data_IF_280868411115
#
_entry.id   IF_280868411115
#
_cell.length_a   1.000
_cell.length_b   1.000
_cell.length_c   1.000
_cell.angle_alpha   90.00
_cell.angle_beta   90.00
_cell.angle_gamma   90.00
#
_symmetry.space_group_name_H-M   'P 1'
#
loop_
_entity.id
_entity.type
_entity.pdbx_description
1 polymer ?
#
# COMPACT_ATOMS: atom_id res chain seq x y z
N UNK A 1 10.42 6.75 13.04
CA UNK A 1 11.77 7.03 13.29
C UNK A 1 11.69 8.15 14.63
N UNK A 2 11.88 7.68 15.45
CA UNK A 2 11.86 9.00 16.70
C UNK A 2 12.46 9.65 17.04
N UNK A 3 12.29 10.83 16.69
CA UNK A 3 13.45 12.17 17.36
C UNK A 3 14.02 11.24 18.91
N UNK A 4 13.02 10.99 19.59
CA UNK A 4 14.08 10.62 21.17
C UNK A 4 15.34 9.58 20.76
N UNK A 5 15.34 8.99 19.55
CA UNK A 5 16.47 8.22 19.52
C UNK A 5 17.50 8.63 18.95
N UNK A 6 17.37 9.80 18.05
CA UNK A 6 18.11 10.59 17.09
C UNK A 6 19.26 12.19 18.13
N UNK A 7 19.96 11.46 18.70
CA UNK A 7 20.64 12.04 19.78
C UNK A 7 22.25 12.46 19.26
N UNK A 8 22.29 13.50 19.48
CA UNK A 8 23.73 13.52 19.69
C UNK A 8 25.38 13.18 20.75
N UNK A 9 24.71 12.02 21.23
CA UNK A 9 25.28 11.49 22.19
C UNK A 9 25.27 9.91 21.24
N UNK A 10 24.15 9.68 20.89
CA UNK A 10 24.18 8.27 20.06
C UNK A 10 24.85 8.31 18.96
N UNK A 11 24.81 10.09 17.82
CA UNK A 11 25.14 10.06 16.62
C UNK A 11 26.21 11.33 16.32
N UNK A 12 27.16 11.28 17.35
CA UNK A 12 28.40 12.60 18.02
C UNK A 12 28.98 12.78 16.43
N UNK A 13 28.78 12.48 15.25
CA UNK A 13 29.13 12.43 14.19
C UNK A 13 28.33 13.43 13.18
N UNK A 14 26.79 13.56 13.63
CA UNK A 14 26.32 13.98 12.97
C UNK A 14 25.89 15.36 13.28
N UNK A 15 25.76 16.53 12.86
CA UNK A 15 25.14 17.71 13.36
C UNK A 15 23.66 18.19 13.83
N UNK A 16 23.74 19.00 14.98
CA UNK A 16 22.04 18.47 15.38
C UNK A 16 21.19 18.81 14.18
N UNK A 17 21.31 19.47 12.90
CA UNK A 17 20.59 19.87 12.09
C UNK A 17 20.24 19.32 11.38
N UNK A 18 21.07 17.82 11.27
CA UNK A 18 20.87 16.93 10.47
C UNK A 18 20.13 15.67 11.50
N UNK A 19 20.24 15.80 12.54
CA UNK A 19 19.51 15.15 13.81
C UNK A 19 18.02 16.13 14.12
N UNK A 20 17.94 17.00 13.32
CA UNK A 20 16.42 17.26 13.81
C UNK A 20 15.55 16.67 12.78
N UNK A 21 14.38 16.48 13.74
CA UNK A 21 13.22 15.73 12.86
C UNK A 21 12.40 16.67 11.42
N UNK A 22 12.95 18.16 11.54
CA UNK A 22 12.42 18.58 10.06
C UNK A 22 13.42 17.93 8.71
N UNK A 23 14.17 18.36 9.31
CA UNK A 23 15.47 17.72 8.52
C UNK A 23 15.02 16.33 7.95
N UNK A 24 15.26 15.36 9.08
CA UNK A 24 15.02 13.93 8.56
C UNK A 24 13.59 13.72 8.49
N UNK A 25 12.40 13.94 8.76
CA UNK A 25 10.94 13.58 7.75
C UNK A 25 11.18 14.05 6.52
N UNK A 26 11.88 15.10 6.05
CA UNK A 26 11.61 15.58 4.92
C UNK A 26 12.57 14.68 3.53
N UNK A 27 13.63 14.23 4.32
CA UNK A 27 14.33 13.20 3.80
C UNK A 27 13.78 12.07 3.55
N UNK A 28 12.78 11.67 4.66
CA UNK A 28 12.32 10.26 4.12
C UNK A 28 10.97 10.17 3.84
N UNK A 29 10.24 11.37 4.10
CA UNK A 29 9.10 11.64 2.76
C UNK A 29 9.93 11.74 1.45
N UNK A 30 11.18 12.00 1.01
CA UNK A 30 11.56 11.48 -0.32
C UNK A 30 11.86 10.60 -0.64
N UNK A 31 12.62 10.07 0.02
CA UNK A 31 12.64 8.67 -0.17
C UNK A 31 11.82 8.02 -0.38
N UNK A 32 10.59 8.11 0.85
CA UNK A 32 9.19 7.27 -0.14
C UNK A 32 8.83 7.53 -1.17
N UNK A 33 8.33 9.04 -1.67
CA UNK A 33 8.32 9.23 -2.94
C UNK A 33 8.87 8.62 -4.13
N UNK A 34 10.54 8.60 -3.90
CA UNK A 34 11.26 7.85 -5.20
C UNK A 34 11.64 6.64 -4.80
N UNK A 35 11.29 6.06 -3.56
CA UNK A 35 11.19 4.44 -3.69
C UNK A 35 9.48 3.68 -4.12
N UNK A 36 8.33 4.59 -3.92
CA UNK A 36 7.14 4.56 -4.93
C UNK A 36 6.76 2.99 -4.72
N UNK A 37 6.79 2.18 -3.26
CA UNK A 37 6.59 1.00 -2.75
C UNK A 37 5.44 0.82 -2.68
N UNK A 38 4.20 0.19 -2.87
CA UNK A 38 2.79 -0.43 -2.73
C UNK A 38 2.57 -0.42 -1.38
N UNK A 39 3.27 -0.99 -0.49
CA UNK A 39 3.35 -1.76 0.95
C UNK A 39 4.61 -0.94 1.72
N UNK A 40 4.78 0.45 2.75
CA UNK A 40 6.01 0.41 3.67
C UNK A 40 5.93 -0.11 4.82
N UNK A 41 6.70 -0.28 5.56
CA UNK A 41 6.83 -1.18 6.70
C UNK A 41 7.91 -0.31 7.93
N UNK A 42 7.30 0.90 8.70
CA UNK A 42 8.25 1.55 9.48
C UNK A 42 8.34 1.28 10.91
N UNK A 43 9.63 1.23 11.19
CA UNK A 43 9.97 1.02 12.40
C UNK A 43 10.16 2.21 13.15
N UNK A 44 10.29 1.94 14.90
CA UNK A 44 10.54 3.42 15.37
C UNK A 44 9.62 4.49 14.93
N UNK A 45 7.98 4.34 15.13
CA UNK A 45 7.16 5.76 14.66
C UNK A 45 7.12 6.52 15.94
N UNK A 46 7.61 7.34 16.53
CA UNK A 46 6.73 8.44 17.23
C UNK A 46 5.72 8.92 17.11
N UNK A 47 4.61 8.80 18.02
CA UNK A 47 3.10 8.58 17.54
C UNK A 47 2.75 9.83 17.89
N UNK A 48 3.18 11.07 19.04
CA UNK A 48 3.02 12.13 19.36
C UNK A 48 3.62 13.68 17.66
N UNK A 49 4.27 12.84 16.80
CA UNK A 49 4.25 13.55 15.57
C UNK A 49 3.53 12.88 14.19
N UNK A 50 3.18 11.33 14.75
CA UNK A 50 2.16 10.33 13.56
C UNK A 50 1.13 12.04 12.70
N UNK A 51 0.29 12.92 13.01
CA UNK A 51 -0.54 13.47 12.74
C UNK A 51 0.29 13.96 11.32
N UNK A 52 1.09 14.66 11.50
CA UNK A 52 2.22 15.84 10.21
C UNK A 52 2.67 14.50 9.37
N UNK A 53 3.33 13.44 10.19
CA UNK A 53 3.69 13.09 9.46
C UNK A 53 2.75 11.98 8.62
N UNK A 54 1.97 11.56 8.97
CA UNK A 54 1.12 11.17 8.25
C UNK A 54 0.04 12.04 6.89
N UNK A 55 0.30 13.28 7.49
CA UNK A 55 -0.15 14.43 6.46
C UNK A 55 0.67 14.89 5.18
N UNK A 56 2.40 14.58 5.55
CA UNK A 56 2.79 14.35 5.10
C UNK A 56 3.07 13.41 3.55
N UNK A 57 3.00 12.74 3.93
CA UNK A 57 3.35 11.29 3.37
C UNK A 57 2.03 10.59 2.14
N UNK A 58 0.52 11.58 3.03
CA UNK A 58 -0.63 11.37 2.18
C UNK A 58 -0.79 12.49 0.99
N UNK A 59 0.05 13.26 1.03
CA UNK A 59 0.47 13.95 -0.12
C UNK A 59 1.32 13.28 -1.06
N UNK A 60 1.88 12.25 -0.53
CA UNK A 60 2.59 11.69 -1.65
C UNK A 60 1.59 10.26 -2.18
N UNK A 61 0.40 10.53 -1.79
CA UNK A 61 -0.46 8.85 -2.39
C UNK A 61 -0.24 8.22 -1.30
N UNK A 62 -0.20 8.47 -0.03
CA UNK A 62 0.17 7.08 0.58
C UNK A 62 -1.51 7.40 2.24
N UNK A 63 -1.57 6.15 2.45
CA UNK A 63 -2.59 5.97 3.78
C UNK A 63 -1.58 5.65 4.84
N UNK A 64 -1.77 5.92 6.35
CA UNK A 64 -0.99 5.60 7.46
C UNK A 64 -1.84 4.66 7.75
N UNK A 65 -1.70 3.20 8.40
CA UNK A 65 -1.87 2.54 9.71
C UNK A 65 -0.80 2.35 10.92
N UNK A 66 -1.16 3.05 11.82
CA UNK A 66 -0.16 3.13 12.92
C UNK A 66 -0.39 1.72 14.09
N UNK A 67 0.15 1.10 14.56
CA UNK A 67 0.34 0.25 15.57
C UNK A 67 -0.57 0.70 16.98
N UNK A 68 -1.66 0.10 17.24
CA UNK A 68 -2.34 0.39 18.51
C UNK A 68 -1.43 0.09 19.62
N UNK A 69 -1.08 0.58 20.49
CA UNK A 69 -0.11 0.24 21.61
C UNK A 69 -0.37 1.98 22.63
N UNK A 70 0.26 1.04 23.88
CA UNK A 70 0.48 2.62 25.56
C UNK A 70 2.01 3.20 24.88
N UNK A 71 2.37 2.14 24.06
CA UNK A 71 3.91 3.00 23.62
C UNK A 71 3.71 4.41 23.01
N UNK A 72 4.40 5.20 23.10
CA UNK A 72 4.84 6.42 22.62
C UNK A 72 5.55 6.20 21.17
N UNK A 73 6.25 5.06 20.89
CA UNK A 73 6.93 4.53 20.17
C UNK A 73 6.55 3.26 19.60
N UNK A 74 6.60 3.16 17.92
CA UNK A 74 6.14 2.05 17.61
C UNK A 74 5.92 1.87 16.04
N UNK A 75 5.26 0.52 15.97
CA UNK A 75 5.44 0.44 14.03
C UNK A 75 4.21 1.38 13.21
N UNK A 76 4.50 1.09 12.29
CA UNK A 76 3.33 1.91 11.16
C UNK A 76 3.51 1.17 9.53
N UNK A 77 2.45 1.08 9.02
CA UNK A 77 2.51 0.76 7.41
C UNK A 77 1.69 1.92 6.77
N UNK A 78 2.69 2.15 5.63
CA UNK A 78 2.10 3.34 4.65
C UNK A 78 1.66 2.38 3.46
N UNK A 79 0.42 2.22 2.94
CA UNK A 79 -0.13 1.82 1.67
C UNK A 79 -0.70 3.26 0.81
N UNK A 80 -0.43 2.65 -0.25
CA UNK A 80 -0.58 3.16 -1.49
C UNK A 80 -1.61 3.51 -1.77
N UNK A 81 -2.31 4.31 -1.97
CA UNK A 81 -3.95 4.86 -2.36
C UNK A 81 -4.18 3.63 -3.82
N UNK A 82 -5.44 3.53 -3.55
CA UNK A 82 -5.98 3.01 -4.82
C UNK A 82 -4.95 1.78 -5.50
N UNK A 83 -3.80 0.99 -4.83
CA UNK A 83 -2.50 0.04 -5.10
C UNK A 83 -3.81 -1.27 -4.18
N UNK A 84 -3.31 -1.03 -2.58
CA UNK A 84 -3.52 -1.66 -1.51
C UNK A 84 -4.13 -1.41 -0.85
N UNK A 85 -5.37 -1.98 0.22
CA UNK A 85 -6.17 -1.40 1.52
C UNK A 85 -5.87 -2.42 2.11
N UNK A 86 -6.38 -1.64 3.41
CA UNK A 86 -5.64 -2.36 4.82
C UNK A 86 -7.80 -2.94 5.47
N UNK A 87 -7.78 -3.68 5.36
CA UNK A 87 -8.48 -4.66 6.31
C UNK A 87 -8.92 -4.36 7.18
N UNK A 88 -7.93 -4.61 8.05
CA UNK A 88 -7.52 -5.08 9.65
C UNK A 88 -6.53 -5.15 10.34
N UNK A 89 -6.07 -5.03 11.27
CA UNK A 89 -4.64 -4.92 11.86
C UNK A 89 -5.10 -5.90 13.42
N UNK A 90 -4.00 -6.38 13.52
CA UNK A 90 -3.92 -6.87 15.14
C UNK A 90 -2.38 -6.37 15.46
N UNK A 91 -2.70 -5.93 16.82
CA UNK A 91 -1.37 -5.43 17.02
C UNK A 91 -0.59 -5.64 18.77
N UNK A 92 0.80 -6.03 18.62
CA UNK A 92 1.34 -6.10 19.83
C UNK A 92 2.55 -5.88 20.33
N UNK A 93 3.26 -6.04 21.67
CA UNK A 93 4.23 -4.53 21.87
C UNK A 93 5.19 -4.40 20.78
N UNK A 94 5.66 -5.35 20.15
CA UNK A 94 6.92 -5.18 19.20
C UNK A 94 6.92 -6.24 17.46
N UNK A 95 5.00 -6.13 17.19
CA UNK A 95 4.57 -6.30 16.07
C UNK A 95 3.12 -6.20 15.82
N UNK A 96 3.27 -5.72 14.66
CA UNK A 96 1.49 -5.16 14.07
C UNK A 96 1.74 -6.76 12.66
N UNK A 97 0.29 -7.13 12.70
CA UNK A 97 -0.32 -7.75 11.52
C UNK A 97 -1.32 -6.59 10.95
N UNK A 98 -1.07 -6.74 9.57
CA UNK A 98 -2.03 -6.19 9.29
C UNK A 98 -2.32 -6.96 7.52
N UNK A 99 -3.94 -7.42 7.32
CA UNK A 99 -4.39 -8.21 6.53
C UNK A 99 -5.08 -6.89 5.11
N UNK A 100 -4.17 -7.18 4.45
CA UNK A 100 -4.11 -6.45 3.03
C UNK A 100 -5.24 -7.20 1.98
N UNK A 101 -5.45 -6.63 1.24
CA UNK A 101 -5.76 -6.69 -0.37
C UNK A 101 -5.64 -5.69 -1.22
N UNK A 102 -5.99 -6.50 -2.79
CA UNK A 102 -5.58 -5.18 -3.78
C UNK A 102 -6.84 -4.05 -3.57
N UNK A 103 -6.81 -3.18 -4.02
CA UNK A 103 -7.81 -2.00 -3.85
C UNK A 103 -8.22 -2.57 -5.60
N UNK A 104 -9.72 -2.52 -5.67
CA UNK A 104 -10.68 -2.44 -6.87
C UNK A 104 -10.17 -1.00 -7.45
N UNK A 105 -9.83 -1.04 -8.97
CA UNK A 105 -10.01 -0.05 -9.38
C UNK A 105 -11.48 0.55 -9.22
N UNK A 106 -11.60 1.83 -8.82
CA UNK A 106 -12.62 2.48 -8.94
C UNK A 106 -13.52 2.44 -10.25
N UNK A 107 -14.67 2.13 -10.19
CA UNK A 107 -15.40 1.97 -11.48
C UNK A 107 -15.52 3.20 -12.05
N UNK A 108 -15.80 4.68 -11.89
CA UNK A 108 -15.47 5.54 -12.40
C UNK A 108 -13.98 6.38 -13.12
N UNK A 109 -12.92 5.50 -12.88
CA UNK A 109 -11.27 6.07 -12.75
C UNK A 109 -10.90 4.97 -13.94
N UNK A 110 -11.66 3.74 -14.55
CA UNK A 110 -11.49 2.95 -15.71
C UNK A 110 -12.35 3.31 -16.80
N UNK A 111 -13.37 4.27 -16.51
CA UNK A 111 -13.99 4.42 -17.70
C UNK A 111 -13.35 6.25 -18.05
N UNK A 112 -12.57 6.69 -17.25
CA UNK A 112 -11.39 7.93 -17.75
C UNK A 112 -10.55 7.12 -18.34
N UNK A 113 -9.74 6.90 -17.83
CA UNK A 113 -8.94 5.93 -18.50
C UNK A 113 -9.01 4.95 -19.78
N UNK A 114 -10.30 4.63 -19.84
CA UNK A 114 -10.29 3.88 -21.10
C UNK A 114 -10.51 5.12 -22.41
N UNK A 115 -11.11 6.11 -22.02
CA UNK A 115 -11.19 6.76 -22.84
C UNK A 115 -10.22 8.17 -23.27
N UNK A 116 -9.30 8.27 -22.43
CA UNK A 116 -8.30 9.06 -23.23
C UNK A 116 -7.42 7.96 -23.69
N UNK A 117 -7.53 6.94 -23.99
CA UNK A 117 -6.64 5.86 -24.90
C UNK A 117 -7.32 5.68 -25.78
N UNK A 118 -8.60 5.97 -26.10
CA UNK A 118 -8.84 5.58 -27.96
C UNK A 118 -8.90 7.10 -28.65
N UNK A 119 -7.79 8.13 -28.22
CA UNK A 119 -8.29 9.62 -28.75
C UNK A 119 -6.91 9.74 -29.89
N UNK A 120 -5.56 8.47 -29.76
CA UNK A 120 -4.02 9.18 -30.16
C UNK A 120 -4.11 8.27 -31.27
N UNK A 121 -4.38 8.20 -32.31
CA UNK A 121 -4.26 8.11 -33.60
C UNK A 121 -5.43 8.39 -34.42
N UNK A 122 -4.39 9.98 -34.70
CA UNK A 122 -4.61 10.59 -36.13
C UNK A 122 -3.48 10.93 -36.20
N UNK A 123 -3.05 10.34 -37.65
CA UNK A 123 -1.79 10.83 -38.36
C UNK A 123 -2.41 12.13 -39.16
N UNK A 124 -1.50 13.36 -38.91
CA UNK A 124 -1.26 14.28 -40.15
C UNK A 124 -0.46 15.33 -39.57
N UNK A 125 0.98 15.52 -39.78
CA UNK A 125 1.32 15.88 -41.36
C UNK A 125 1.19 17.29 -41.56
N UNK A 126 2.50 18.29 -41.40
CA UNK A 126 2.87 19.34 -42.53
C UNK A 126 2.18 20.73 -41.91
N UNK A 127 3.41 21.20 -41.68
CA UNK A 127 3.82 22.93 -42.45
C UNK A 127 3.27 24.50 -41.94
N UNK A 128 4.26 25.02 -41.55
CA UNK A 128 3.97 26.70 -41.66
C UNK A 128 3.05 27.50 -41.46
N UNK A 129 2.36 28.65 -40.83
CA UNK A 129 1.37 29.83 -41.10
C UNK A 129 1.32 30.56 -39.71
N UNK A 130 2.08 31.74 -39.71
CA UNK A 130 1.95 33.30 -39.27
C UNK A 130 0.54 33.84 -39.18
N UNK A 131 -0.08 34.19 -38.10
CA UNK A 131 -1.04 34.41 -38.67
C UNK A 131 -1.86 35.23 -37.14
N UNK A 132 -1.99 36.34 -36.86
CA UNK A 132 -3.40 37.12 -35.79
C UNK A 132 -4.91 36.29 -36.19
N UNK A 133 -5.66 36.61 -35.53
CA UNK A 133 -6.49 37.78 -35.35
C UNK A 133 -7.82 37.33 -34.88
N UNK A 134 -8.47 38.02 -34.04
CA UNK A 134 -9.76 37.92 -33.19
C UNK A 134 -10.96 37.63 -34.21
N UNK A 135 -12.22 37.14 -33.50
CA UNK A 135 -13.40 37.68 -33.74
C UNK A 135 -14.66 37.35 -33.33
N UNK A 136 -15.63 37.55 -33.21
CA UNK A 136 -16.84 37.65 -32.48
C UNK A 136 -17.65 36.78 -33.49
N UNK A 137 -18.83 36.26 -33.13
CA UNK A 137 -20.60 36.02 -33.36
C UNK A 137 -21.14 35.94 -34.92
N UNK A 138 -22.00 35.03 -34.76
CA UNK A 138 -22.89 34.65 -36.20
C UNK A 138 -24.21 34.07 -35.65
N UNK A 139 -25.08 34.42 -34.93
CA UNK A 139 -26.41 33.24 -35.42
C UNK A 139 -26.93 33.42 -36.51
N UNK A 140 -27.25 32.07 -37.12
CA UNK A 140 -28.58 31.90 -37.91
C UNK A 140 -28.57 30.56 -38.80
N UNK A 141 -29.69 30.18 -38.86
CA UNK A 141 -30.61 29.76 -40.06
C UNK A 141 -30.48 27.97 -40.56
N UNK A 142 -32.15 27.85 -40.01
CA UNK A 142 -32.70 26.37 -40.75
C UNK A 142 -32.49 26.37 -41.77
N UNK A 143 -32.47 24.71 -42.16
CA UNK A 143 -32.95 23.80 -43.40
C UNK A 143 -32.11 22.63 -43.53
N UNK A 144 -32.81 21.64 -43.25
CA UNK A 144 -33.49 20.43 -43.98
C UNK A 144 -32.85 19.80 -44.85
N UNK A 145 -32.82 18.85 -44.91
CA UNK A 145 -32.09 17.36 -45.23
C UNK A 145 -32.37 16.56 -45.13
N UNK A 146 -33.61 15.49 -45.50
CA UNK A 146 -34.08 14.09 -44.88
C UNK A 146 -33.04 13.43 -46.35
N UNK A 147 -32.04 12.53 -45.70
CA UNK A 147 -31.05 11.25 -46.26
C UNK A 147 -31.73 10.20 -45.60
N UNK A 148 -32.40 9.41 -45.49
CA UNK A 148 -32.95 7.78 -45.18
C UNK A 148 -31.53 7.06 -45.47
N UNK A 149 -30.82 7.34 -44.03
CA UNK A 149 -30.21 5.86 -44.56
C UNK A 149 -30.42 4.68 -43.05
N UNK A 150 -30.99 3.76 -44.24
CA UNK A 150 -31.46 2.37 -43.74
C UNK A 150 -30.32 1.71 -43.16
N UNK A 151 -30.14 1.50 -41.66
CA UNK A 151 -29.26 0.92 -40.87
C UNK A 151 -29.68 -0.61 -41.32
N UNK A 152 -29.04 -1.06 -41.22
CA UNK A 152 -28.97 -2.84 -41.50
C UNK A 152 -29.80 -3.34 -39.63
N UNK A 153 -30.34 -4.22 -40.32
CA UNK A 153 -30.52 -4.98 -38.84
C UNK A 153 -30.18 -6.13 -38.79
N UNK A 154 -28.62 -5.91 -38.03
CA UNK A 154 -28.14 -6.81 -37.39
C UNK A 154 -28.27 -6.73 -35.64
N UNK A 155 -29.16 -7.51 -35.73
CA UNK A 155 -29.54 -8.06 -34.24
C UNK A 155 -28.80 -8.41 -33.83
N UNK A 156 -27.73 -8.68 -32.77
CA UNK A 156 -28.05 -9.57 -31.73
C UNK A 156 -26.62 -10.19 -31.78
N UNK A 157 -25.70 -10.18 -31.73
CA UNK A 157 -24.76 -10.88 -30.24
C UNK A 157 -23.39 -9.45 -29.64
N UNK A 158 -23.98 -8.98 -28.60
CA UNK A 158 -23.62 -7.86 -27.79
C UNK A 158 -22.05 -9.26 -27.32
N UNK A 159 -21.38 -9.56 -27.81
CA UNK A 159 -20.26 -10.60 -26.90
C UNK A 159 -20.59 -10.17 -25.74
N UNK A 160 -20.60 -10.13 -24.69
CA UNK A 160 -20.16 -10.45 -23.74
C UNK A 160 -19.45 -11.11 -23.36
N UNK A 161 -18.31 -10.65 -24.07
CA UNK A 161 -16.75 -11.01 -23.46
C UNK A 161 -17.20 -11.82 -21.82
N UNK A 162 -16.96 -12.42 -21.54
CA UNK A 162 -16.88 -12.99 -20.83
C UNK A 162 -15.47 -12.55 -20.30
N UNK A 163 -15.61 -11.55 -19.27
CA UNK A 163 -14.39 -11.34 -18.59
C UNK A 163 -14.21 -12.07 -17.12
N UNK A 164 -14.09 -13.26 -17.57
CA UNK A 164 -14.12 -14.26 -16.14
C UNK A 164 -12.33 -13.97 -15.71
N UNK A 165 -12.21 -13.27 -15.95
CA UNK A 165 -10.79 -12.77 -15.06
C UNK A 165 -11.69 -11.92 -13.53
N UNK A 166 -11.89 -13.38 -12.95
CA UNK A 166 -11.84 -12.90 -11.89
C UNK A 166 -10.94 -12.08 -10.79
N UNK A 167 -11.18 -11.21 -10.35
CA UNK A 167 -10.38 -10.22 -9.89
C UNK A 167 -9.81 -11.27 -8.40
N UNK A 168 -8.40 -11.35 -8.84
CA UNK A 168 -7.98 -12.32 -7.50
C UNK A 168 -7.70 -11.17 -5.89
N UNK A 169 -8.82 -11.72 -5.39
CA UNK A 169 -9.51 -10.98 -3.84
C UNK A 169 -8.52 -11.70 -2.91
N UNK A 170 -7.53 -12.73 -3.08
CA UNK A 170 -6.70 -13.33 -1.81
C UNK A 170 -6.24 -12.21 -1.26
N UNK A 171 -6.00 -12.34 0.25
CA UNK A 171 -5.52 -11.59 1.33
C UNK A 171 -3.88 -11.74 1.07
N UNK A 172 -3.39 -10.55 1.49
CA UNK A 172 -2.09 -10.78 1.52
C UNK A 172 -1.67 -10.38 3.13
N UNK A 173 -1.35 -10.79 4.07
CA UNK A 173 -0.59 -11.13 5.20
C UNK A 173 0.65 -10.74 5.75
N UNK A 174 0.82 -9.03 5.98
CA UNK A 174 2.17 -8.57 6.18
C UNK A 174 2.22 -8.07 8.04
N UNK A 175 3.81 -9.05 8.58
CA UNK A 175 3.88 -8.41 9.61
C UNK A 175 4.64 -7.71 10.14
N UNK A 176 4.76 -6.41 10.45
CA UNK A 176 6.02 -5.90 10.89
C UNK A 176 6.38 -5.52 11.99
N UNK A 177 7.31 -6.00 12.10
CA UNK A 177 8.17 -6.32 13.49
C UNK A 177 9.26 -5.24 13.75
N UNK A 178 9.43 -4.71 15.14
CA UNK A 178 11.02 -4.22 15.58
C UNK A 178 11.25 -4.82 16.79
N UNK A 179 11.55 -6.63 17.01
CA UNK A 179 12.23 -7.20 17.57
C UNK A 179 12.58 -6.37 18.63
N UNK A 180 13.20 -7.32 20.63
CA UNK A 180 13.76 -7.14 21.14
C UNK A 180 15.34 -6.57 20.92
N UNK A 181 15.92 -5.36 21.23
CA UNK A 181 17.55 -5.27 21.09
C UNK A 181 17.69 -5.76 21.89
N UNK A 182 19.56 -5.86 21.55
CA UNK A 182 20.65 -6.60 22.82
C UNK A 182 21.17 -7.10 22.48
N UNK A 183 22.48 -7.72 22.54
CA UNK A 183 23.18 -8.80 22.51
C UNK A 183 23.18 -9.84 23.53
N UNK A 184 22.02 -9.46 24.21
CA UNK A 184 22.39 -10.84 25.60
C UNK A 184 21.92 -12.05 25.27
N UNK A 185 21.76 -13.11 25.46
CA UNK A 185 20.96 -14.07 25.78
C UNK A 185 19.68 -13.79 26.04
N UNK A 186 19.60 -13.69 27.29
CA UNK A 186 18.00 -13.44 27.52
C UNK A 186 17.38 -12.42 25.96
N UNK A 187 18.02 -11.50 25.48
CA UNK A 187 17.51 -10.70 24.41
C UNK A 187 17.38 -11.70 23.27
N UNK A 188 18.18 -13.08 23.13
CA UNK A 188 18.20 -13.74 21.93
C UNK A 188 16.84 -14.66 21.94
N UNK A 189 16.47 -15.05 23.36
CA UNK A 189 15.51 -15.94 23.64
C UNK A 189 14.20 -15.27 23.83
N UNK A 190 14.20 -14.13 23.62
CA UNK A 190 12.99 -13.33 23.71
C UNK A 190 12.62 -13.11 22.64
N UNK A 191 13.46 -12.60 21.61
CA UNK A 191 13.24 -13.03 19.84
C UNK A 191 12.65 -14.23 19.47
N UNK A 192 13.22 -15.14 19.84
CA UNK A 192 12.74 -16.27 19.52
C UNK A 192 11.47 -16.51 19.65
N UNK A 193 11.03 -15.90 21.43
CA UNK A 193 9.58 -16.25 21.34
C UNK A 193 8.62 -15.03 20.75
N UNK A 194 9.01 -14.12 20.84
CA UNK A 194 8.51 -12.89 20.33
C UNK A 194 8.00 -13.15 18.53
N UNK A 195 9.07 -13.85 17.67
CA UNK A 195 8.86 -14.63 16.75
C UNK A 195 8.05 -15.59 16.59
N UNK A 196 8.35 -16.97 17.37
CA UNK A 196 6.74 -17.70 17.75
C UNK A 196 5.59 -16.94 18.01
N UNK A 197 5.87 -16.40 18.87
CA UNK A 197 3.97 -15.42 18.83
C UNK A 197 3.23 -15.22 18.31
N UNK A 198 4.44 -14.33 17.15
CA UNK A 198 3.87 -13.56 16.08
C UNK A 198 3.08 -14.44 14.76
N UNK A 199 4.55 -16.09 14.68
CA UNK A 199 4.02 -16.92 13.83
C UNK A 199 2.73 -17.34 13.79
N UNK A 200 2.66 -17.84 15.33
CA UNK A 200 1.15 -18.76 15.68
C UNK A 200 0.23 -17.62 15.77
N UNK A 201 0.11 -16.32 16.07
CA UNK A 201 -0.65 -15.25 15.60
C UNK A 201 -1.27 -14.93 14.21
N UNK A 202 -0.01 -15.34 13.06
CA UNK A 202 -0.80 -14.82 11.99
C UNK A 202 -1.57 -16.18 11.45
N UNK A 203 -0.99 -17.27 12.06
CA UNK A 203 -1.87 -19.15 11.72
C UNK A 203 -3.32 -18.49 12.31
N UNK A 204 -3.31 -18.58 13.79
CA UNK A 204 -4.79 -17.97 14.07
C UNK A 204 -5.70 -17.08 13.48
N UNK A 205 -5.09 -16.03 12.95
CA UNK A 205 -5.86 -15.13 11.80
C UNK A 205 -5.99 -15.37 10.72
N UNK A 206 -5.10 -16.35 10.00
CA UNK A 206 -5.38 -17.17 9.21
C UNK A 206 -6.99 -18.51 9.03
N UNK A 207 -6.55 -19.06 10.20
CA UNK A 207 -8.03 -19.73 10.46
C UNK A 207 -9.10 -18.75 10.68
N UNK A 208 -9.42 -17.93 11.39
CA UNK A 208 -10.02 -17.18 12.01
C UNK A 208 -11.35 -16.08 10.20
N UNK A 209 -9.89 -16.05 9.81
CA UNK A 209 -10.59 -15.43 8.38
C UNK A 209 -11.09 -16.67 7.19
N UNK A 210 -10.61 -17.92 7.34
CA UNK A 210 -11.30 -19.27 6.77
C UNK A 210 -12.39 -19.45 7.44
N UNK A 211 -12.51 -19.45 8.66
CA UNK A 211 -14.05 -20.12 9.68
C UNK A 211 -15.03 -18.44 9.48
N UNK A 212 -14.64 -17.42 9.17
CA UNK A 212 -15.48 -16.22 9.05
C UNK A 212 -16.38 -15.64 7.95
N UNK A 213 -16.09 -16.80 6.80
CA UNK A 213 -16.71 -16.25 5.40
C UNK A 213 -18.00 -15.66 5.28
N UNK A 214 -18.69 -15.76 6.51
CA UNK A 214 -20.34 -15.40 6.47
C UNK A 214 -20.60 -14.39 7.23
N UNK A 215 -20.77 -13.08 7.39
CA UNK A 215 -21.02 -12.47 8.28
C UNK A 215 -20.97 -10.75 9.14
N UNK A 216 -19.47 -11.17 9.19
CA UNK A 216 -18.87 -9.63 9.87
C UNK A 216 -18.86 -8.75 8.86
N UNK A 217 -18.48 -7.03 9.13
CA UNK A 217 -18.11 -5.94 8.40
C UNK A 217 -16.69 -6.60 8.34
N UNK A 218 -16.19 -6.58 6.89
CA UNK A 218 -14.78 -6.86 6.63
C UNK A 218 -14.26 -8.69 6.33
N UNK A 219 -15.57 -9.41 6.88
CA UNK A 219 -14.61 -10.52 6.44
C UNK A 219 -14.31 -10.80 5.10
N UNK A 220 -13.37 -11.67 4.66
CA UNK A 220 -13.35 -11.83 3.91
C UNK A 220 -14.23 -13.17 2.91
N UNK A 221 -14.99 -12.98 2.04
CA UNK A 221 -15.65 -13.78 1.01
C UNK A 221 -15.40 -15.21 1.04
N UNK A 222 -16.80 -15.64 1.60
CA UNK A 222 -16.61 -17.19 1.20
C UNK A 222 -16.15 -18.01 0.35
N UNK A 223 -15.90 -17.15 -0.74
CA UNK A 223 -14.90 -17.91 -2.05
C UNK A 223 -13.60 -17.19 -1.85
N UNK A 224 -12.96 -16.57 -0.90
CA UNK A 224 -11.36 -16.29 -0.82
C UNK A 224 -10.73 -17.50 -0.35
N UNK A 225 -9.64 -18.01 -1.46
CA UNK A 225 -9.03 -19.15 -0.47
C UNK A 225 -7.48 -18.12 0.08
N UNK A 226 -8.02 -18.95 1.39
CA UNK A 226 -7.00 -18.44 2.70
C UNK A 226 -5.71 -19.24 2.57
N UNK A 227 -5.93 -20.48 2.00
CA UNK A 227 -5.09 -21.51 2.21
C UNK A 227 -3.80 -20.78 1.04
N UNK A 228 -3.86 -20.79 0.47
CA UNK A 228 -2.69 -19.71 -0.77
C UNK A 228 -2.68 -18.56 -0.33
N UNK A 229 -3.04 -17.82 0.68
CA UNK A 229 -2.44 -16.63 1.17
C UNK A 229 -1.44 -16.27 1.34
N UNK A 230 -0.64 -15.28 0.33
CA UNK A 230 0.69 -15.08 1.21
C UNK A 230 1.19 -14.68 2.33
N UNK A 231 2.27 -14.61 2.70
CA UNK A 231 2.83 -13.60 4.05
C UNK A 231 3.92 -13.04 3.78
N UNK A 232 4.48 -11.67 3.61
CA UNK A 232 5.15 -10.75 4.11
C UNK A 232 5.54 -10.82 5.53
N UNK A 233 6.47 -10.89 6.03
CA UNK A 233 7.40 -10.41 7.16
C UNK A 233 8.66 -9.54 6.53
N UNK A 234 8.18 -8.50 7.60
CA UNK A 234 9.01 -7.21 7.17
C UNK A 234 9.65 -6.29 8.47
N UNK A 235 10.71 -5.62 8.50
CA UNK A 235 11.13 -4.91 9.97
C UNK A 235 12.24 -5.41 10.25
N UNK A 236 12.27 -4.63 11.79
CA UNK A 236 13.68 -5.27 12.38
C UNK A 236 13.79 -5.68 13.50
N UNK A 237 14.37 -7.18 12.91
CA UNK A 237 14.80 -8.07 13.76
C UNK A 237 15.37 -8.08 14.83
N UNK A 238 16.65 -7.07 15.03
CA UNK A 238 17.65 -6.61 15.96
C UNK A 238 18.44 -8.43 16.25
N UNK A 239 18.55 -8.98 14.04
CA UNK A 239 19.59 -10.26 14.78
C UNK A 239 20.07 -10.23 13.44
N UNK A 240 21.47 -10.57 12.76
CA UNK A 240 21.98 -11.19 11.92
C UNK A 240 21.58 -12.92 11.52
N UNK A 241 22.01 -12.98 10.25
CA UNK A 241 22.10 -14.20 9.35
C UNK A 241 22.79 -15.31 9.76
N UNK A 242 23.55 -15.09 10.84
CA UNK A 242 24.04 -16.43 11.37
C UNK A 242 23.27 -16.71 12.47
N UNK A 243 22.52 -15.99 13.62
CA UNK A 243 21.21 -16.07 14.68
C UNK A 243 20.99 -17.56 14.62
N UNK A 244 20.11 -18.11 15.70
CA UNK A 244 19.23 -19.18 15.42
C UNK A 244 17.82 -18.64 14.83
N UNK A 245 17.62 -17.47 15.33
CA UNK A 245 16.37 -16.54 15.25
C UNK A 245 16.23 -16.39 13.31
N UNK A 246 17.16 -16.41 12.53
CA UNK A 246 17.61 -16.15 11.21
C UNK A 246 16.97 -17.32 10.71
N UNK A 247 17.40 -18.73 11.16
CA UNK A 247 17.59 -20.23 10.58
C UNK A 247 16.03 -20.81 10.75
N UNK A 248 14.94 -19.88 11.92
CA UNK A 248 14.01 -20.67 12.25
C UNK A 248 12.66 -19.50 11.25
N UNK A 249 13.62 -18.69 10.65
CA UNK A 249 12.42 -17.92 9.65
C UNK A 249 12.92 -18.40 8.33
N UNK A 250 14.61 -18.66 8.29
CA UNK A 250 14.98 -19.09 6.82
C UNK A 250 14.64 -20.94 6.41
N UNK A 251 14.22 -21.61 7.29
CA UNK A 251 14.47 -22.87 7.58
C UNK A 251 13.05 -23.62 8.21
N UNK A 252 12.35 -22.79 9.02
CA UNK A 252 11.11 -23.26 9.52
C UNK A 252 11.48 -24.21 10.76
N UNK A 253 12.46 -24.32 11.43
CA UNK A 253 12.82 -24.86 12.64
C UNK A 253 14.50 -24.26 13.14
N UNK A 254 14.42 -24.23 14.25
CA UNK A 254 15.92 -24.13 15.15
C UNK A 254 16.45 -25.29 15.33
N UNK A 255 18.15 -25.31 14.79
CA UNK A 255 18.55 -26.15 14.85
C UNK A 255 19.02 -26.63 16.06
#
# INVERSE_FOLDING_TARGET
>A
MAPSFATASKFPWACAHELSWATRQRRIVQTLRTLDADVVCLQEVEFTLWPEFASSVSAIGYDGVRQQTKHTVGNALLLKRGRVECLRTESRSRAMIAVLRRALPNAGESAAQAVAGAGANGVSGGSNGNGLLWGNGGAGGSAGGSNGNRLPPHLGQTVESEMDGAVDLTPLYVANVHLEAGASKFSERQRICQLRSLLRRVELQRAKDVAHGAGRPNALSPSTDVCGAALVLAGDFNFDKKSPQYALLAQGSVG
#
